data_IF_595025704736
#
_entry.id   IF_595025704736
#
_cell.length_a   1.000
_cell.length_b   1.000
_cell.length_c   1.000
_cell.angle_alpha   90.00
_cell.angle_beta   90.00
_cell.angle_gamma   90.00
#
_symmetry.space_group_name_H-M   'P 1'
#
loop_
_entity.id
_entity.type
_entity.pdbx_description
1 polymer ?
#
# COMPACT_ATOMS: atom_id res chain seq x y z
N UNK A 1 -24.02 -39.84 37.52
CA UNK A 1 -23.62 -38.40 37.29
C UNK A 1 -23.07 -38.62 35.69
N UNK A 2 -23.25 -37.48 34.73
CA UNK A 2 -22.87 -37.84 33.37
C UNK A 2 -21.33 -37.56 33.67
N UNK A 3 -20.85 -38.49 32.38
CA UNK A 3 -18.84 -38.22 32.58
C UNK A 3 -18.77 -36.87 31.58
N UNK A 4 -18.98 -35.77 32.85
CA UNK A 4 -18.52 -34.65 32.09
C UNK A 4 -17.43 -34.19 32.13
N UNK A 5 -16.10 -33.72 31.05
CA UNK A 5 -15.26 -33.35 31.61
C UNK A 5 -15.56 -31.71 32.50
N UNK A 6 -14.64 -31.53 33.49
CA UNK A 6 -14.38 -30.47 34.31
C UNK A 6 -14.22 -29.24 32.93
N UNK A 7 -13.77 -29.25 32.34
CA UNK A 7 -13.18 -28.67 31.29
C UNK A 7 -14.96 -28.10 30.55
N UNK A 8 -15.46 -29.39 29.69
CA UNK A 8 -17.08 -29.48 29.28
C UNK A 8 -17.69 -28.86 30.38
N UNK A 9 -17.90 -28.75 31.38
CA UNK A 9 -18.60 -28.62 32.53
C UNK A 9 -18.40 -27.08 32.46
N UNK A 10 -17.32 -26.29 32.89
CA UNK A 10 -17.04 -24.95 32.79
C UNK A 10 -17.61 -23.99 32.00
N UNK A 11 -17.85 -24.53 30.43
CA UNK A 11 -17.87 -24.21 28.96
C UNK A 11 -19.74 -24.32 29.04
N UNK A 12 -20.35 -24.89 29.48
CA UNK A 12 -21.73 -25.37 29.63
C UNK A 12 -22.14 -23.88 30.77
N UNK A 13 -21.44 -24.12 31.80
CA UNK A 13 -22.03 -23.48 33.14
C UNK A 13 -21.91 -21.75 32.66
N UNK A 14 -20.68 -21.76 31.79
CA UNK A 14 -20.24 -20.31 31.24
C UNK A 14 -20.89 -19.55 30.42
N UNK A 15 -21.72 -20.54 29.47
CA UNK A 15 -22.54 -20.20 28.85
C UNK A 15 -24.03 -20.12 29.06
N UNK A 16 -24.57 -21.35 29.84
CA UNK A 16 -26.23 -21.76 30.23
C UNK A 16 -26.37 -21.20 31.41
N UNK A 17 -25.31 -20.85 32.48
CA UNK A 17 -25.93 -20.21 33.50
C UNK A 17 -26.76 -21.32 34.68
N UNK A 18 -27.41 -20.94 34.82
CA UNK A 18 -28.59 -21.81 35.93
C UNK A 18 -29.44 -22.50 35.23
N UNK A 19 -29.51 -22.92 33.59
CA UNK A 19 -30.07 -24.01 32.84
C UNK A 19 -28.53 -24.88 32.93
N UNK A 20 -27.56 -24.85 33.18
CA UNK A 20 -26.42 -25.74 33.45
C UNK A 20 -27.02 -26.71 34.34
N UNK A 21 -27.73 -25.73 35.65
CA UNK A 21 -27.42 -26.73 36.65
C UNK A 21 -28.71 -27.40 36.98
N UNK A 22 -29.67 -27.01 36.34
CA UNK A 22 -31.22 -27.54 36.34
C UNK A 22 -31.33 -28.93 35.54
N UNK A 23 -30.63 -28.93 34.55
CA UNK A 23 -30.89 -30.05 33.15
C UNK A 23 -29.61 -30.30 32.59
N UNK A 24 -29.07 -31.53 33.44
CA UNK A 24 -28.10 -32.58 33.39
C UNK A 24 -28.17 -33.18 32.13
N UNK A 25 -29.56 -33.97 32.07
CA UNK A 25 -30.17 -34.25 30.69
C UNK A 25 -29.28 -33.91 29.38
N UNK A 26 -29.32 -32.28 28.95
CA UNK A 26 -29.47 -31.28 28.13
C UNK A 26 -27.94 -31.15 28.30
N UNK A 27 -27.01 -31.44 28.98
CA UNK A 27 -25.88 -31.40 28.61
C UNK A 27 -24.76 -31.59 27.13
N UNK A 28 -25.22 -32.68 26.68
CA UNK A 28 -24.42 -33.09 25.46
C UNK A 28 -25.27 -32.08 24.19
N UNK A 29 -25.91 -31.60 24.67
CA UNK A 29 -27.13 -31.08 23.56
C UNK A 29 -26.44 -29.63 23.53
N UNK A 30 -26.43 -29.05 25.03
CA UNK A 30 -25.48 -27.67 25.07
C UNK A 30 -24.04 -27.71 24.41
N UNK A 31 -22.92 -28.67 25.06
CA UNK A 31 -21.82 -28.84 24.49
C UNK A 31 -21.80 -28.68 22.46
N UNK A 32 -22.70 -29.82 22.11
CA UNK A 32 -23.12 -29.31 20.68
C UNK A 32 -22.99 -28.29 19.84
N UNK A 33 -23.88 -27.44 20.36
CA UNK A 33 -24.47 -25.95 20.48
C UNK A 33 -23.10 -25.09 20.76
N UNK A 34 -22.22 -25.54 21.39
CA UNK A 34 -21.40 -24.91 21.95
C UNK A 34 -20.20 -25.02 20.92
N UNK A 35 -19.95 -26.25 20.21
CA UNK A 35 -19.00 -26.63 19.55
C UNK A 35 -19.62 -25.97 18.35
N UNK A 36 -20.27 -25.80 17.79
CA UNK A 36 -20.97 -25.33 16.58
C UNK A 36 -20.12 -23.47 16.32
N UNK A 37 -20.68 -22.88 17.53
CA UNK A 37 -20.56 -21.77 17.52
C UNK A 37 -19.13 -21.29 17.89
N UNK A 38 -18.43 -22.09 18.64
CA UNK A 38 -16.77 -22.17 18.78
C UNK A 38 -15.89 -22.70 17.16
N UNK A 39 -17.01 -23.64 16.34
CA UNK A 39 -16.58 -23.58 14.51
C UNK A 39 -16.33 -22.31 14.31
N UNK A 40 -18.05 -21.49 14.51
CA UNK A 40 -18.38 -20.42 13.40
C UNK A 40 -16.95 -19.35 13.59
N UNK A 41 -17.08 -18.86 15.07
CA UNK A 41 -16.11 -18.20 15.34
C UNK A 41 -14.67 -18.42 14.80
N UNK A 42 -14.33 -19.86 14.99
CA UNK A 42 -12.79 -20.39 14.21
C UNK A 42 -12.77 -19.94 12.88
N UNK A 43 -13.89 -19.84 12.30
CA UNK A 43 -13.92 -19.76 10.56
C UNK A 43 -13.82 -18.00 10.33
N UNK A 44 -14.62 -17.42 11.26
CA UNK A 44 -14.26 -16.31 11.11
C UNK A 44 -12.90 -15.65 11.31
N UNK A 45 -12.08 -15.76 12.02
CA UNK A 45 -10.83 -15.74 12.69
C UNK A 45 -10.08 -15.91 11.99
N UNK A 46 -9.95 -17.44 11.00
CA UNK A 46 -9.17 -17.88 10.14
C UNK A 46 -9.54 -16.94 8.15
N UNK A 47 -10.71 -16.23 8.30
CA UNK A 47 -10.90 -15.69 7.21
C UNK A 47 -10.29 -14.35 7.20
N UNK A 48 -10.64 -13.98 8.67
CA UNK A 48 -9.65 -12.17 8.68
C UNK A 48 -8.25 -12.53 8.72
N UNK A 49 -7.82 -13.50 9.26
CA UNK A 49 -6.31 -13.53 9.12
C UNK A 49 -5.96 -13.72 7.79
N UNK A 50 -6.57 -14.81 6.75
CA UNK A 50 -6.40 -15.00 5.32
C UNK A 50 -6.72 -13.73 4.76
N UNK A 51 -7.54 -12.64 4.96
CA UNK A 51 -8.09 -11.75 4.43
C UNK A 51 -6.89 -10.90 4.55
N UNK A 52 -6.43 -10.21 6.25
CA UNK A 52 -4.77 -9.47 6.03
C UNK A 52 -3.69 -9.44 5.79
N UNK A 53 -3.64 -11.53 5.84
CA UNK A 53 -2.67 -11.63 4.55
C UNK A 53 -2.07 -11.66 3.09
N UNK A 54 -3.33 -11.83 2.46
CA UNK A 54 -4.11 -11.15 1.33
C UNK A 54 -3.79 -10.04 1.20
N UNK A 55 -4.00 -8.93 2.08
CA UNK A 55 -3.73 -7.64 1.92
C UNK A 55 -2.76 -6.96 1.84
N UNK A 56 -1.68 -7.86 3.08
CA UNK A 56 -0.45 -7.23 3.10
C UNK A 56 0.57 -7.79 1.51
N UNK A 57 -0.08 -8.94 1.57
CA UNK A 57 0.49 -9.46 0.14
C UNK A 57 0.52 -8.58 -1.21
N UNK A 58 -0.41 -7.75 -1.21
CA UNK A 58 -0.76 -6.55 -2.59
C UNK A 58 0.10 -5.53 -2.28
N UNK A 59 -0.22 -4.89 -0.39
CA UNK A 59 1.00 -4.01 -0.23
C UNK A 59 2.16 -4.31 -1.10
N UNK A 60 2.55 -5.11 -0.46
CA UNK A 60 4.23 -5.58 -0.53
C UNK A 60 4.40 -5.82 -2.10
N UNK A 61 3.52 -6.31 -3.02
CA UNK A 61 3.77 -6.01 -4.63
C UNK A 61 3.82 -4.95 -5.17
N UNK A 62 2.60 -3.71 -4.53
CA UNK A 62 2.51 -2.54 -5.24
C UNK A 62 4.27 -2.14 -4.39
N UNK A 63 4.45 -2.10 -3.11
CA UNK A 63 5.33 -1.04 -2.75
C UNK A 63 6.85 -1.26 -3.49
N UNK A 64 7.04 -2.81 -3.76
CA UNK A 64 7.92 -3.71 -4.82
C UNK A 64 7.60 -3.02 -5.88
N UNK A 65 6.95 -2.51 -6.52
CA UNK A 65 6.64 -1.87 -7.72
C UNK A 65 6.17 -2.69 -8.76
N UNK A 66 5.68 -4.03 -8.64
CA UNK A 66 5.31 -4.97 -8.87
C UNK A 66 4.01 -5.25 -9.42
N UNK A 67 2.85 -4.66 -8.90
CA UNK A 67 1.82 -4.03 -9.09
C UNK A 67 1.84 -2.50 -9.55
N UNK A 68 0.84 -2.19 -10.32
CA UNK A 68 0.72 -0.62 -10.92
C UNK A 68 -0.29 -0.16 -9.67
N UNK A 69 -0.53 0.92 -9.53
CA UNK A 69 -2.14 1.90 -8.19
C UNK A 69 -3.02 1.46 -8.42
N UNK A 70 -3.16 1.13 -10.02
CA UNK A 70 -5.06 1.21 -10.32
C UNK A 70 -4.85 -0.57 -9.85
N UNK A 71 -4.67 -1.53 -10.30
CA UNK A 71 -4.41 -2.62 -9.85
C UNK A 71 -4.21 -2.74 -8.41
N UNK A 72 -3.50 -2.47 -7.91
CA UNK A 72 -3.42 -2.54 -6.38
C UNK A 72 -4.77 -1.80 -5.92
N UNK A 73 -5.68 -0.41 -5.99
CA UNK A 73 -6.20 -0.17 -5.72
C UNK A 73 -8.02 -1.13 -5.87
N UNK A 74 -8.13 -1.62 -7.55
CA UNK A 74 -9.04 -2.45 -7.36
C UNK A 74 -8.99 -3.98 -6.92
N UNK A 75 -7.75 -4.48 -6.38
CA UNK A 75 -7.47 -5.80 -6.01
C UNK A 75 -7.88 -5.59 -4.30
N UNK A 76 -7.84 -4.50 -3.27
CA UNK A 76 -7.88 -3.98 -2.98
C UNK A 76 -9.34 -3.78 -2.47
N UNK A 77 -10.23 -3.72 -2.99
CA UNK A 77 -11.43 -2.58 -2.99
C UNK A 77 -11.35 -1.37 -2.26
N UNK A 78 -10.11 -0.36 -2.81
CA UNK A 78 -10.15 0.69 -2.16
C UNK A 78 -10.49 1.95 -2.78
N UNK A 79 -10.94 2.58 -2.41
CA UNK A 79 -11.92 4.07 -3.06
C UNK A 79 -10.42 4.83 -4.19
N UNK A 80 -9.31 5.06 -3.47
CA UNK A 80 -8.84 5.66 -4.06
C UNK A 80 -7.18 5.48 -3.72
N UNK A 81 -6.39 6.30 -4.49
CA UNK A 81 -4.53 6.17 -4.20
C UNK A 81 -4.34 6.67 -2.56
N UNK A 82 -5.57 7.73 -1.80
CA UNK A 82 -5.01 8.20 -0.41
C UNK A 82 -5.33 7.48 0.53
N UNK A 83 -6.78 6.50 0.41
CA UNK A 83 -6.54 4.96 0.95
C UNK A 83 -5.60 3.76 0.81
N UNK A 84 -4.71 3.73 -0.49
CA UNK A 84 -3.79 2.87 -0.36
C UNK A 84 -2.61 3.20 0.47
N UNK A 85 -2.35 4.74 0.50
CA UNK A 85 -1.16 5.01 0.93
C UNK A 85 -1.56 4.43 2.46
N UNK A 86 -2.71 5.14 3.21
CA UNK A 86 -2.84 4.64 4.54
C UNK A 86 -2.64 3.35 4.56
N UNK A 87 -3.13 2.67 4.05
CA UNK A 87 -3.27 0.75 4.27
C UNK A 87 -1.39 0.61 4.11
N UNK A 88 -0.69 1.01 3.10
CA UNK A 88 0.59 0.83 3.15
C UNK A 88 1.64 1.51 4.80
N UNK A 89 0.91 2.43 5.33
CA UNK A 89 1.02 2.99 6.43
C UNK A 89 1.07 2.34 7.71
N UNK A 90 -0.04 1.72 7.45
CA UNK A 90 -0.64 0.64 8.17
C UNK A 90 -0.12 -0.50 8.30
N UNK A 91 0.68 -1.25 7.29
CA UNK A 91 1.00 -2.12 7.00
C UNK A 91 2.70 -2.09 7.85
N UNK A 92 3.27 -0.57 7.69
CA UNK A 92 4.62 -0.67 8.24
C UNK A 92 5.02 -0.88 6.29
N UNK A 93 4.73 -0.80 5.65
CA UNK A 93 5.79 -0.40 3.92
C UNK A 93 6.24 0.35 3.46
N UNK A 94 7.31 0.21 3.15
CA UNK A 94 7.70 1.52 2.13
C UNK A 94 7.05 2.38 1.36
N UNK A 95 7.69 3.50 1.10
CA UNK A 95 6.46 3.98 0.19
C UNK A 95 6.70 3.63 -1.19
N UNK A 96 6.27 3.08 -2.09
CA UNK A 96 5.69 2.47 -3.60
C UNK A 96 7.13 3.22 -4.15
N UNK A 97 8.06 2.48 -4.94
CA UNK A 97 8.95 2.88 -5.75
C UNK A 97 8.28 3.32 -7.26
N UNK A 98 8.12 4.42 -8.05
CA UNK A 98 8.36 4.39 -8.85
C UNK A 98 8.67 3.53 -10.02
N UNK A 99 7.76 2.87 -10.99
CA UNK A 99 7.91 1.49 -11.88
C UNK A 99 9.44 1.56 -12.96
N UNK A 100 9.98 0.77 -13.28
CA UNK A 100 11.38 0.90 -14.44
C UNK A 100 10.96 1.61 -15.25
N UNK A 101 9.72 1.71 -15.93
CA UNK A 101 9.28 2.09 -16.74
C UNK A 101 8.82 3.74 -17.02
N UNK A 102 8.51 4.07 -15.57
CA UNK A 102 8.02 5.38 -15.53
C UNK A 102 9.29 5.95 -15.07
N UNK A 103 10.29 5.42 -14.47
CA UNK A 103 11.79 5.73 -14.55
C UNK A 103 12.25 6.34 -15.80
N UNK A 104 12.37 5.48 -16.71
CA UNK A 104 12.98 5.36 -18.11
C UNK A 104 11.95 6.29 -18.49
N UNK A 105 10.61 6.81 -18.81
CA UNK A 105 10.05 7.85 -19.37
C UNK A 105 10.46 9.29 -18.65
N UNK A 106 10.68 9.29 -17.65
CA UNK A 106 10.58 10.34 -17.08
C UNK A 106 11.79 11.21 -17.12
N UNK A 107 12.80 9.65 -17.35
CA UNK A 107 14.64 10.08 -17.60
C UNK A 107 14.98 11.11 -19.05
N UNK A 108 13.95 9.85 -20.00
CA UNK A 108 13.62 10.82 -21.32
C UNK A 108 13.32 12.23 -21.44
N UNK A 109 12.34 12.16 -20.79
CA UNK A 109 11.55 13.63 -20.62
C UNK A 109 12.49 14.80 -20.22
N UNK A 110 13.11 14.41 -19.47
CA UNK A 110 14.31 14.98 -18.55
C UNK A 110 15.67 15.42 -19.47
N UNK A 111 16.05 14.02 -20.66
CA UNK A 111 16.59 14.67 -21.34
C UNK A 111 16.35 15.19 -22.58
N UNK A 112 15.30 15.31 -22.97
CA UNK A 112 14.47 15.94 -23.98
C UNK A 112 14.59 17.17 -23.54
N UNK A 113 14.20 17.88 -22.42
CA UNK A 113 14.16 19.53 -21.84
C UNK A 113 16.05 20.04 -21.64
N UNK A 114 16.91 18.93 -21.45
CA UNK A 114 17.93 19.37 -21.13
C UNK A 114 19.37 19.77 -22.81
N UNK A 115 18.77 18.77 -23.94
CA UNK A 115 18.67 18.85 -24.60
C UNK A 115 17.78 20.35 -26.05
N UNK A 116 16.73 20.34 -25.05
CA UNK A 116 16.13 21.75 -25.77
C UNK A 116 16.59 23.22 -25.39
N UNK A 117 17.00 23.25 -23.83
CA UNK A 117 17.52 23.98 -23.23
C UNK A 117 19.56 24.01 -23.82
N UNK A 118 19.64 23.24 -24.22
CA UNK A 118 21.01 23.72 -24.78
C UNK A 118 20.96 24.11 -26.11
N UNK A 119 19.87 23.70 -26.81
CA UNK A 119 19.52 24.00 -28.49
C UNK A 119 19.46 25.95 -28.38
N UNK A 120 18.51 25.98 -26.97
CA UNK A 120 17.82 27.72 -26.99
C UNK A 120 18.83 28.74 -26.68
N UNK A 121 19.63 27.99 -25.85
CA UNK A 121 21.50 28.90 -25.14
C UNK A 121 22.36 28.85 -26.36
N UNK A 122 22.56 28.12 -27.36
CA UNK A 122 23.19 28.40 -28.38
C UNK A 122 23.46 29.87 -29.10
N UNK A 123 21.90 30.05 -29.90
CA UNK A 123 21.97 31.48 -30.28
C UNK A 123 22.51 32.30 -29.52
N UNK A 124 21.70 32.21 -27.98
CA UNK A 124 22.22 33.83 -27.62
C UNK A 124 24.01 33.74 -27.22
N UNK A 125 24.21 32.53 -26.88
CA UNK A 125 25.33 32.74 -26.82
C UNK A 125 26.39 33.21 -27.77
N UNK A 126 26.03 32.85 -29.36
CA UNK A 126 26.40 33.32 -30.78
C UNK A 126 25.67 34.60 -30.88
N UNK A 127 24.66 35.78 -30.43
CA UNK A 127 24.76 36.82 -30.34
C UNK A 127 25.83 37.32 -29.47
N UNK A 128 26.21 37.24 -28.48
CA UNK A 128 27.30 37.94 -27.28
C UNK A 128 28.46 37.91 -28.09
N UNK A 129 28.82 37.08 -28.68
CA UNK A 129 30.16 36.60 -29.36
C UNK A 129 30.29 37.81 -31.01
N UNK A 130 28.99 37.71 -31.41
CA UNK A 130 28.91 38.54 -33.03
C UNK A 130 28.54 40.47 -32.34
N UNK A 131 28.35 40.09 -31.07
CA UNK A 131 27.75 41.89 -31.30
C UNK A 131 29.31 42.72 -30.77
N UNK A 132 30.05 41.82 -30.30
CA UNK A 132 31.27 42.45 -29.36
C UNK A 132 32.18 42.98 -30.82
N UNK A 133 32.02 42.82 -31.74
CA UNK A 133 32.95 43.25 -33.02
C UNK A 133 32.52 44.58 -33.40
N UNK A 134 32.41 45.57 -32.81
CA UNK A 134 32.64 47.28 -33.13
C UNK A 134 32.84 48.06 -32.05
N UNK A 135 34.31 47.65 -31.80
CA UNK A 135 35.45 49.10 -31.07
C UNK A 135 35.47 49.94 -32.39
N UNK A 136 34.84 51.55 -32.46
CA UNK A 136 35.55 52.08 -33.44
C UNK A 136 36.80 53.10 -32.91
N UNK A 137 38.13 52.87 -33.45
CA UNK A 137 39.18 52.96 -33.69
C UNK A 137 39.08 54.38 -33.86
N UNK A 138 39.06 55.46 -32.91
CA UNK A 138 39.20 56.82 -32.75
C UNK A 138 41.01 56.89 -33.11
N UNK A 139 41.10 56.91 -34.33
CA UNK A 139 42.10 57.92 -34.84
C UNK A 139 41.65 58.90 -35.08
N UNK A 140 42.33 59.90 -33.82
CA UNK A 140 42.65 61.48 -34.19
C UNK A 140 42.80 62.39 -32.65
N UNK A 141 43.61 61.93 -32.32
CA UNK A 141 45.01 63.05 -31.49
C UNK A 141 46.33 63.25 -31.23
N UNK A 142 47.04 63.55 -32.52
CA UNK A 142 48.07 64.51 -32.23
C UNK A 142 48.35 65.18 -33.78
N UNK A 143 48.04 66.66 -33.65
CA UNK A 143 48.88 67.74 -34.18
C UNK A 143 48.15 68.71 -33.79
#
# INVERSE_FOLDING_TARGET
MSDLSEKDWQRIRQHFGDLAYEHAEMHKMMLELLSTDDLDKALETATDELRTSLKRSVLGAYADGRLSQRQAIDALDLRDSAELLVALGDAGLPMPQPSAAEVREQAETVARFFLEIREAKVPEALEILSGAQAVPTNDDELK
#
